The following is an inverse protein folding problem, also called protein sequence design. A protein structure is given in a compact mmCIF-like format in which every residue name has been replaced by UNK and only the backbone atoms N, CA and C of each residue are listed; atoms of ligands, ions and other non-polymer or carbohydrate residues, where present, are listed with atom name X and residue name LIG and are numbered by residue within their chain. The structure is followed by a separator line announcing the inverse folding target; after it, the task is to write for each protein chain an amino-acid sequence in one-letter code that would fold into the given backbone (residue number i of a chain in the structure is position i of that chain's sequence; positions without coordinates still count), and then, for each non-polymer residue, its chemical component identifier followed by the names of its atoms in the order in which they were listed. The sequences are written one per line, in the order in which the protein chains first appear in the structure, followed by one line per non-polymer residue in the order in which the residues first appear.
data_IF_238562581426
#
_entry.id   IF_238562581426
#
_cell.length_a   1.000
_cell.length_b   1.000
_cell.length_c   1.000
_cell.angle_alpha   90.00
_cell.angle_beta   90.00
_cell.angle_gamma   90.00
#
_symmetry.space_group_name_H-M   'P 1'
#
loop_
_entity.id
_entity.type
_entity.pdbx_description
1 polymer ?
#
# COMPACT_ATOMS: atom_id res chain seq x y z
N UNK A 1 -8.03 27.15 17.89
CA UNK A 1 -8.52 25.90 18.59
C UNK A 1 -7.63 24.75 18.05
N UNK A 2 -7.55 23.86 18.74
CA UNK A 2 -6.57 22.74 17.91
C UNK A 2 -7.99 21.66 17.60
N UNK A 3 -8.19 21.02 16.29
CA UNK A 3 -8.77 20.21 16.46
C UNK A 3 -9.34 19.46 14.62
N UNK A 4 -10.06 19.12 14.23
CA UNK A 4 -9.99 18.86 12.76
C UNK A 4 -11.77 18.94 12.61
N UNK A 5 -11.57 19.67 11.44
CA UNK A 5 -13.36 19.49 10.60
C UNK A 5 -13.51 18.61 9.31
N UNK A 6 -14.60 18.11 9.70
CA UNK A 6 -15.26 16.84 9.04
C UNK A 6 -15.48 17.08 7.67
N UNK A 7 -15.64 17.00 6.27
CA UNK A 7 -16.67 16.90 5.23
C UNK A 7 -17.97 17.97 5.96
N UNK A 8 -18.49 16.92 6.83
CA UNK A 8 -20.27 17.45 7.42
C UNK A 8 -20.13 18.99 8.08
N UNK A 9 -19.29 19.19 7.97
CA UNK A 9 -18.57 20.42 8.71
C UNK A 9 -18.72 20.83 10.47
N UNK A 10 -19.05 19.50 10.59
CA UNK A 10 -18.78 19.01 12.23
C UNK A 10 -17.26 19.31 12.55
N UNK A 11 -17.22 20.19 13.46
CA UNK A 11 -15.69 20.61 14.39
C UNK A 11 -15.44 19.86 15.52
N UNK A 12 -14.64 19.05 15.46
CA UNK A 12 -13.66 18.19 16.71
C UNK A 12 -12.93 18.87 17.46
N UNK A 13 -12.64 19.58 18.52
CA UNK A 13 -12.10 20.06 19.41
C UNK A 13 -11.31 18.69 20.06
N UNK A 14 -9.91 19.17 19.64
CA UNK A 14 -8.50 18.46 20.54
C UNK A 14 -7.60 19.04 21.23
N UNK A 15 -6.64 18.24 21.68
CA UNK A 15 -5.55 19.11 22.50
C UNK A 15 -4.26 18.93 21.28
N UNK A 16 -4.18 18.14 21.02
CA UNK A 16 -3.11 17.42 20.21
C UNK A 16 -4.19 16.79 18.87
N UNK A 17 -3.45 16.91 17.93
CA UNK A 17 -3.83 16.03 16.30
C UNK A 17 -2.93 15.14 16.11
N UNK A 18 -2.67 13.52 16.07
CA UNK A 18 -1.95 12.91 15.36
C UNK A 18 -2.40 11.88 13.87
N UNK A 19 -2.10 12.60 12.73
CA UNK A 19 -2.19 12.37 11.26
C UNK A 19 -1.57 11.04 11.36
N UNK A 20 -2.42 9.86 10.94
CA UNK A 20 -2.00 8.24 10.08
C UNK A 20 -2.05 9.09 8.27
N UNK A 21 -2.45 9.63 7.94
CA UNK A 21 -2.48 10.09 6.62
C UNK A 21 -1.31 10.50 5.94
N UNK A 22 -0.94 10.14 4.83
CA UNK A 22 0.60 10.36 4.10
C UNK A 22 0.30 11.99 4.03
N UNK A 23 1.57 12.39 3.40
CA UNK A 23 2.47 13.62 3.75
C UNK A 23 1.86 14.94 3.05
N UNK A 24 1.46 14.51 1.47
CA UNK A 24 1.04 15.27 0.61
C UNK A 24 -0.36 15.50 0.90
N UNK A 25 -1.37 14.38 1.35
CA UNK A 25 -2.93 14.32 1.89
C UNK A 25 -2.91 15.77 3.02
N UNK A 26 -1.49 15.27 4.38
CA UNK A 26 -2.48 15.87 5.52
C UNK A 26 -1.52 17.12 5.25
N UNK A 27 -0.58 17.61 4.42
CA UNK A 27 0.34 18.73 4.92
C UNK A 27 -0.69 19.91 3.27
N UNK A 28 -1.08 19.27 2.17
CA UNK A 28 -1.04 19.65 1.18
C UNK A 28 -3.02 19.91 0.92
N UNK A 29 -3.29 18.99 1.16
CA UNK A 29 -5.54 18.84 0.94
C UNK A 29 -5.69 19.11 2.10
N UNK A 30 -5.36 18.77 3.57
CA UNK A 30 -6.27 18.89 4.95
C UNK A 30 -6.05 19.78 5.55
N UNK A 31 -4.67 21.05 5.17
CA UNK A 31 -4.47 21.97 5.93
C UNK A 31 -4.81 23.25 5.36
N UNK A 32 -5.08 24.72 5.67
CA UNK A 32 -5.46 25.80 4.92
C UNK A 32 -4.44 25.96 4.02
N UNK A 33 -3.91 26.18 2.76
CA UNK A 33 -2.83 26.69 1.98
C UNK A 33 -2.35 28.26 2.69
N UNK A 34 -1.33 28.19 2.72
CA UNK A 34 -0.61 29.10 3.27
C UNK A 34 0.05 29.11 4.73
N UNK A 35 -0.90 27.98 5.46
CA UNK A 35 -0.20 27.96 7.06
C UNK A 35 1.53 27.49 6.80
N UNK A 36 1.96 26.97 5.92
CA UNK A 36 3.30 26.14 5.30
C UNK A 36 3.93 27.45 4.77
N UNK A 37 5.53 27.49 5.39
CA UNK A 37 6.46 28.00 4.26
C UNK A 37 6.35 27.49 2.91
N UNK A 38 7.31 28.25 2.08
CA UNK A 38 7.20 27.46 0.65
C UNK A 38 8.15 26.66 0.30
N UNK A 39 9.23 26.64 1.73
CA UNK A 39 10.39 25.80 1.65
C UNK A 39 9.95 24.48 1.74
N UNK A 40 8.74 24.04 2.79
CA UNK A 40 8.25 23.28 3.38
C UNK A 40 7.15 22.41 2.46
N UNK A 41 6.22 23.54 1.53
CA UNK A 41 5.48 22.73 1.05
C UNK A 41 6.16 21.98 -0.48
N UNK A 42 7.48 23.04 -0.72
CA UNK A 42 7.99 22.54 -2.00
C UNK A 42 8.62 21.19 -1.44
N UNK A 43 9.11 20.71 -0.38
CA UNK A 43 9.71 19.65 -0.05
C UNK A 43 8.74 18.80 -0.03
N UNK A 44 7.69 18.56 0.45
CA UNK A 44 6.15 17.58 0.59
C UNK A 44 5.70 17.71 -0.87
N UNK A 45 6.51 18.55 -1.48
CA UNK A 45 5.23 18.69 -2.88
C UNK A 45 6.10 17.50 -3.87
N UNK A 46 7.58 17.86 -3.61
CA UNK A 46 8.46 17.05 -4.07
C UNK A 46 8.47 14.85 -3.87
N UNK A 47 7.91 15.01 -2.53
CA UNK A 47 8.00 13.92 -2.17
C UNK A 47 7.17 12.62 -2.99
N UNK A 48 8.01 11.60 -3.37
CA UNK A 48 7.67 10.50 -4.01
C UNK A 48 7.05 9.34 -3.51
N UNK A 49 5.67 9.04 -4.15
CA UNK A 49 5.23 7.74 -3.88
C UNK A 49 5.61 6.74 -4.59
N UNK A 50 5.95 7.31 -6.09
CA UNK A 50 5.70 5.96 -7.14
C UNK A 50 5.46 4.80 -6.53
N UNK A 51 3.96 4.43 -6.68
CA UNK A 51 3.30 3.42 -6.30
C UNK A 51 3.25 2.45 -7.36
N UNK A 52 3.52 0.81 -6.59
CA UNK A 52 4.32 0.12 -7.78
C UNK A 52 3.39 -1.03 -7.44
N UNK A 53 2.01 -1.18 -6.21
CA UNK A 53 1.59 -2.20 -6.03
C UNK A 53 -0.10 -2.08 -6.42
N UNK A 54 -0.05 -3.41 -7.26
CA UNK A 54 -2.09 -3.87 -7.31
C UNK A 54 -2.31 -4.85 -6.61
N UNK A 55 -3.50 -5.36 -6.28
CA UNK A 55 -4.05 -6.40 -5.89
C UNK A 55 -4.69 -7.19 -6.53
N UNK A 56 -4.96 -8.54 -6.83
CA UNK A 56 -5.91 -9.21 -7.19
C UNK A 56 -6.44 -10.22 -6.36
N UNK A 57 -7.93 -9.77 -5.58
CA UNK A 57 -8.39 -10.92 -4.65
C UNK A 57 -9.10 -12.07 -5.57
N UNK A 58 -9.47 -13.39 -5.72
CA UNK A 58 -9.83 -14.47 -6.17
C UNK A 58 -10.74 -15.04 -5.24
N UNK A 59 -11.90 -15.44 -5.56
CA UNK A 59 -13.04 -16.70 -4.76
C UNK A 59 -12.56 -17.18 -5.29
N UNK A 60 -12.25 -18.36 -4.70
CA UNK A 60 -12.22 -19.79 -5.36
C UNK A 60 -13.35 -21.34 -4.82
N UNK A 61 -13.38 -21.65 -6.05
CA UNK A 61 -14.03 -23.35 -5.56
C UNK A 61 -13.39 -24.08 -5.62
N UNK A 62 -12.28 -24.41 -5.03
CA UNK A 62 -11.51 -25.17 -4.54
C UNK A 62 -9.80 -24.67 -4.24
N UNK A 63 -9.05 -25.64 -4.77
CA UNK A 63 -8.10 -25.01 -3.99
C UNK A 63 -6.57 -24.96 -5.50
N UNK A 64 -5.84 -24.23 -5.88
CA UNK A 64 -4.82 -24.28 -7.24
C UNK A 64 -3.99 -25.40 -6.59
N UNK A 65 -3.85 -26.50 -7.33
CA UNK A 65 -2.79 -27.28 -7.93
C UNK A 65 -1.90 -27.08 -8.72
N UNK A 66 -0.39 -26.82 -7.71
CA UNK A 66 1.00 -26.54 -8.32
C UNK A 66 1.59 -27.33 -9.14
N UNK A 67 2.09 -27.77 -10.08
CA UNK A 67 2.84 -28.17 -10.91
C UNK A 67 3.80 -29.03 -9.97
N UNK A 68 4.57 -28.03 -9.88
CA UNK A 68 5.85 -28.09 -8.89
C UNK A 68 6.05 -28.84 -7.78
N UNK A 69 4.51 -28.73 -6.78
CA UNK A 69 4.35 -29.41 -5.49
C UNK A 69 2.93 -29.58 -5.57
N UNK A 70 2.31 -30.86 -6.39
CA UNK A 70 0.96 -30.97 -6.48
C UNK A 70 0.33 -31.60 -5.45
N UNK A 71 -1.16 -31.26 -5.36
CA UNK A 71 -1.90 -31.22 -4.19
C UNK A 71 -2.24 -30.73 -3.08
N UNK A 72 -3.08 -31.57 -1.97
CA UNK A 72 -3.07 -30.36 -1.06
C UNK A 72 -2.12 -30.45 0.43
N UNK A 73 -1.73 -29.60 0.88
CA UNK A 73 -0.54 -29.57 2.26
C UNK A 73 -0.21 -28.24 2.01
N UNK A 74 0.86 -28.50 3.07
CA UNK A 74 1.03 -27.29 3.69
C UNK A 74 2.02 -25.95 3.31
N UNK A 75 2.32 -26.43 2.00
CA UNK A 75 3.01 -25.44 1.22
C UNK A 75 1.89 -23.94 0.72
N UNK A 76 0.56 -24.97 1.05
CA UNK A 76 -0.53 -24.30 0.25
C UNK A 76 -1.04 -22.78 2.03
N UNK A 77 -0.44 -23.25 2.54
CA UNK A 77 -0.82 -22.23 3.95
C UNK A 77 -0.28 -21.23 4.90
N UNK A 78 1.26 -21.27 3.50
CA UNK A 78 2.41 -20.26 3.89
C UNK A 78 1.99 -18.64 2.80
N UNK A 79 3.40 -18.40 2.39
CA UNK A 79 3.08 -17.42 1.13
C UNK A 79 4.00 -18.30 -0.31
N UNK A 80 3.18 -17.55 -1.07
CA UNK A 80 3.73 -18.08 -2.53
C UNK A 80 3.56 -16.93 -3.27
N UNK A 81 4.81 -16.98 -3.40
CA UNK A 81 5.57 -16.28 -4.74
C UNK A 81 6.20 -17.01 -5.81
N UNK A 82 5.54 -15.69 -6.97
CA UNK A 82 5.89 -16.01 -8.44
C UNK A 82 6.83 -15.28 -9.02
N UNK A 83 8.42 -16.14 -8.72
CA UNK A 83 9.56 -15.08 -9.13
C UNK A 83 10.71 -15.68 -9.07
N UNK A 84 10.45 -16.68 -10.59
CA UNK A 84 11.52 -17.75 -11.12
C UNK A 84 12.59 -17.53 -11.35
N UNK A 85 13.44 -16.43 -11.20
CA UNK A 85 14.57 -15.41 -11.28
C UNK A 85 14.50 -13.92 -11.40
N UNK A 86 15.56 -13.78 -11.00
CA UNK A 86 16.09 -12.45 -10.59
C UNK A 86 15.62 -11.92 -12.47
N UNK A 87 16.41 -12.00 -13.40
CA UNK A 87 15.84 -11.71 -15.23
C UNK A 87 14.42 -11.55 -14.76
N UNK A 88 13.71 -12.42 -14.61
CA UNK A 88 11.97 -12.24 -14.35
C UNK A 88 11.55 -11.02 -13.69
N UNK A 89 12.19 -10.50 -12.14
CA UNK A 89 12.01 -9.38 -11.55
C UNK A 89 12.20 -8.35 -12.60
N UNK A 90 13.52 -8.67 -13.11
CA UNK A 90 14.27 -7.25 -13.92
C UNK A 90 13.28 -6.85 -14.54
N UNK A 91 12.60 -7.93 -15.54
CA UNK A 91 11.89 -7.25 -16.85
C UNK A 91 10.75 -7.07 -16.49
N UNK A 92 9.96 -7.80 -15.36
CA UNK A 92 8.48 -7.19 -14.79
C UNK A 92 8.68 -5.80 -14.22
N UNK A 93 10.02 -5.63 -13.45
CA UNK A 93 9.92 -3.78 -13.17
C UNK A 93 10.62 -3.06 -14.53
N UNK A 94 11.29 -3.51 -15.61
CA UNK A 94 11.29 -2.47 -16.92
C UNK A 94 10.16 -2.15 -17.57
N UNK A 95 9.30 -3.59 -17.56
CA UNK A 95 7.77 -2.61 -17.69
C UNK A 95 6.91 -1.60 -17.26
N UNK A 96 7.39 -1.65 -15.68
CA UNK A 96 6.80 -0.22 -14.89
C UNK A 96 7.57 0.62 -15.31
N UNK A 97 8.79 0.38 -15.52
CA UNK A 97 9.85 1.65 -15.74
C UNK A 97 9.48 2.92 -16.80
N UNK A 98 8.59 1.97 -17.84
CA UNK A 98 8.35 3.04 -19.05
C UNK A 98 6.93 2.77 -19.04
N UNK A 99 6.19 2.76 -17.79
CA UNK A 99 4.56 3.03 -17.50
C UNK A 99 3.59 2.12 -18.16
N UNK A 100 4.42 0.72 -17.49
CA UNK A 100 3.17 -0.55 -18.42
C UNK A 100 3.52 -1.17 -17.49
N UNK A 101 1.93 -1.84 -16.57
CA UNK A 101 2.38 -2.63 -15.80
C UNK A 101 2.93 -4.27 -16.62
N UNK A 102 3.51 -5.14 -15.80
CA UNK A 102 4.24 -6.11 -16.27
C UNK A 102 3.27 -7.44 -16.78
N UNK A 103 3.58 -8.20 -17.95
CA UNK A 103 2.67 -9.15 -18.47
C UNK A 103 2.74 -9.80 -17.93
N UNK A 104 4.10 -10.21 -16.89
CA UNK A 104 4.23 -11.74 -16.38
C UNK A 104 5.03 -11.00 -15.08
N UNK A 105 3.77 -10.45 -13.67
CA UNK A 105 4.56 -9.30 -12.93
C UNK A 105 4.91 -10.48 -11.61
N UNK A 106 5.96 -9.83 -10.81
CA UNK A 106 6.11 -10.49 -9.58
C UNK A 106 4.60 -10.41 -8.76
N UNK A 107 4.03 -12.00 -8.13
CA UNK A 107 2.78 -12.11 -7.40
C UNK A 107 3.49 -12.62 -6.76
N UNK A 108 2.70 -12.12 -4.90
CA UNK A 108 3.29 -12.68 -3.81
C UNK A 108 1.47 -13.28 -3.56
N UNK A 109 1.53 -14.23 -3.01
CA UNK A 109 -0.06 -15.03 -2.77
C UNK A 109 -0.36 -15.73 -1.41
N UNK A 110 -0.96 -15.16 -0.63
CA UNK A 110 -1.66 -16.28 0.63
C UNK A 110 -3.04 -16.73 0.20
N UNK A 111 -3.35 -18.04 0.92
CA UNK A 111 -5.18 -18.50 1.11
C UNK A 111 -5.24 -18.32 2.27
N UNK A 112 -5.76 -17.17 2.61
CA UNK A 112 -5.72 -17.06 4.01
C UNK A 112 -7.17 -17.91 4.88
N UNK A 113 -7.96 -18.61 4.09
CA UNK A 113 -8.63 -19.37 4.21
C UNK A 113 -9.02 -20.73 5.34
N UNK A 114 -7.11 -21.34 4.70
CA UNK A 114 -6.58 -22.52 4.90
C UNK A 114 -5.56 -22.04 6.24
N UNK A 115 -5.45 -20.80 7.59
CA UNK A 115 -5.60 -20.43 8.65
C UNK A 115 -6.86 -19.88 9.17
N UNK A 116 -7.91 -19.14 8.64
CA UNK A 116 -8.67 -19.28 9.52
C UNK A 116 -10.47 -19.47 7.98
N UNK A 117 -10.62 -20.22 8.34
CA UNK A 117 -12.00 -21.15 8.03
C UNK A 117 -13.51 -19.97 7.71
N UNK A 118 -13.51 -19.35 8.82
CA UNK A 118 -14.13 -18.15 8.79
C UNK A 118 -14.83 -17.08 7.54
N UNK A 119 -13.38 -16.70 7.44
CA UNK A 119 -13.27 -16.10 6.07
C UNK A 119 -13.74 -16.67 4.75
N UNK A 120 -14.32 -17.64 4.48
CA UNK A 120 -15.15 -17.70 3.42
C UNK A 120 -16.41 -19.34 3.60
N UNK A 121 -17.38 -19.50 3.07
CA UNK A 121 -17.93 -20.48 2.77
C UNK A 121 -17.42 -21.31 3.09
N UNK A 122 -17.59 -22.97 3.34
CA UNK A 122 -17.44 -24.28 3.63
C UNK A 122 -17.00 -24.31 1.85
N UNK A 123 -15.99 -25.04 1.87
CA UNK A 123 -15.28 -25.56 0.94
C UNK A 123 -15.29 -24.25 -0.57
N UNK A 124 -14.67 -23.46 0.39
CA UNK A 124 -14.69 -22.27 -0.82
C UNK A 124 -13.29 -21.70 0.04
N UNK A 125 -12.49 -20.35 -1.01
CA UNK A 125 -11.49 -20.63 -0.70
C UNK A 125 -11.51 -18.65 -0.86
N UNK A 126 -10.20 -18.13 -0.46
CA UNK A 126 -10.22 -16.40 -0.65
C UNK A 126 -8.61 -16.98 -1.23
N UNK A 127 -7.86 -16.58 -2.26
CA UNK A 127 -6.34 -16.51 -2.47
C UNK A 127 -6.32 -14.80 -3.06
N UNK A 128 -5.31 -14.00 -2.35
CA UNK A 128 -5.14 -12.49 -1.79
C UNK A 128 -3.67 -12.24 -2.80
N UNK A 129 -3.89 -11.85 -3.91
CA UNK A 129 -2.76 -11.51 -4.53
C UNK A 129 -1.78 -9.93 -4.77
N UNK A 130 -0.78 -10.06 -3.88
CA UNK A 130 -0.30 -8.68 -4.10
C UNK A 130 0.75 -8.81 -5.22
N UNK A 131 0.65 -7.45 -5.78
CA UNK A 131 1.49 -7.79 -7.09
C UNK A 131 2.26 -6.28 -7.54
N UNK A 132 3.74 -6.87 -7.54
CA UNK A 132 3.95 -5.64 -7.91
C UNK A 132 4.73 -5.46 -9.10
N UNK A 133 4.88 -3.85 -9.84
CA UNK A 133 5.37 -3.33 -10.67
C UNK A 133 3.92 -3.26 -11.82
N UNK A 134 3.06 -2.45 -10.90
CA UNK A 134 1.91 -1.46 -11.08
C UNK A 134 2.13 -0.31 -11.41
N UNK A 135 2.88 0.53 -12.51
CA UNK A 135 3.17 2.15 -12.14
C UNK A 135 2.01 2.77 -11.46
N UNK A 136 1.58 3.43 -10.75
CA UNK A 136 0.10 4.62 -11.07
C UNK A 136 -0.02 5.36 -12.22
N UNK A 137 1.11 5.83 -13.09
CA UNK A 137 0.97 6.24 -14.34
C UNK A 137 1.22 5.48 -15.44
N UNK A 138 0.27 5.28 -16.66
CA UNK A 138 0.32 4.41 -17.47
C UNK A 138 0.90 5.33 -18.36
N UNK A 139 2.09 4.71 -19.33
CA UNK A 139 2.35 5.50 -20.60
C UNK A 139 0.98 4.90 -21.58
N UNK A 140 0.27 4.41 -21.24
CA UNK A 140 -0.36 3.89 -22.83
C UNK A 140 -2.22 3.65 -21.99
N UNK A 141 -3.00 4.65 -21.92
CA UNK A 141 -4.08 4.44 -21.32
C UNK A 141 -3.97 5.21 -19.80
N UNK A 142 -5.32 4.67 -19.10
CA UNK A 142 -5.39 4.85 -17.50
C UNK A 142 -5.76 3.51 -17.14
N UNK A 143 -5.97 3.52 -15.88
CA UNK A 143 -6.15 2.43 -14.75
C UNK A 143 -7.81 1.43 -15.04
N UNK A 144 -8.81 2.73 -15.13
CA UNK A 144 -10.11 2.61 -15.34
C UNK A 144 -10.17 1.35 -16.65
N UNK A 145 -9.48 1.33 -18.16
CA UNK A 145 -9.25 0.83 -19.37
C UNK A 145 -8.50 -0.16 -18.78
N UNK A 146 -7.56 -0.28 -18.59
CA UNK A 146 -6.26 -1.46 -18.50
C UNK A 146 -6.80 -2.16 -16.84
N UNK A 147 -8.05 -2.22 -16.15
CA UNK A 147 -7.70 -2.83 -14.78
C UNK A 147 -7.91 -4.65 -14.96
N UNK A 148 -8.85 -4.76 -16.09
CA UNK A 148 -9.08 -6.45 -16.35
C UNK A 148 -7.91 -7.02 -17.00
N UNK A 149 -6.90 -6.62 -18.06
CA UNK A 149 -6.32 -6.99 -18.78
C UNK A 149 -4.97 -7.28 -17.65
N UNK A 150 -4.79 -5.85 -16.70
CA UNK A 150 -3.93 -6.18 -15.50
C UNK A 150 -4.31 -7.63 -14.28
N UNK A 151 -5.68 -7.45 -14.03
CA UNK A 151 -6.30 -9.08 -13.72
C UNK A 151 -5.84 -10.07 -14.29
N UNK A 152 -6.36 -10.15 -16.10
CA UNK A 152 -5.65 -11.41 -16.82
C UNK A 152 -4.26 -11.60 -16.38
N UNK A 153 -3.29 -10.67 -16.34
CA UNK A 153 -2.13 -11.11 -16.21
C UNK A 153 -1.17 -11.56 -15.35
N UNK A 154 -2.00 -11.75 -14.16
CA UNK A 154 -2.04 -12.18 -12.91
C UNK A 154 -2.52 -13.08 -12.93
N UNK A 155 -3.82 -13.79 -13.07
CA UNK A 155 -3.93 -14.87 -13.47
C UNK A 155 -3.23 -16.03 -14.12
N UNK A 156 -3.11 -15.06 -15.68
CA UNK A 156 -2.31 -16.00 -16.36
C UNK A 156 -1.04 -16.56 -15.84
N UNK A 157 0.07 -15.73 -15.13
CA UNK A 157 0.89 -15.76 -14.40
C UNK A 157 0.98 -16.93 -13.39
N UNK A 158 -0.38 -17.33 -12.70
CA UNK A 158 -0.75 -17.89 -11.82
C UNK A 158 -0.65 -19.29 -12.58
N UNK A 159 -1.89 -19.59 -13.37
CA UNK A 159 -1.90 -20.43 -14.45
C UNK A 159 -0.73 -21.14 -14.67
N UNK A 160 0.42 -20.72 -15.13
CA UNK A 160 1.72 -21.16 -15.90
C UNK A 160 2.17 -22.32 -14.55
N UNK A 161 1.85 -22.29 -13.86
CA UNK A 161 2.00 -22.90 -12.12
C UNK A 161 0.82 -23.92 -11.68
N UNK A 162 -0.14 -23.55 -11.63
CA UNK A 162 -1.43 -24.03 -11.30
C UNK A 162 -2.34 -23.70 -12.89
N UNK A 163 -2.54 -24.71 -13.59
CA UNK A 163 -2.96 -24.64 -14.49
C UNK A 163 -4.99 -24.70 -14.13
N UNK A 164 -5.12 -25.46 -13.12
CA UNK A 164 -6.79 -25.60 -12.69
C UNK A 164 -7.29 -24.21 -11.85
N UNK A 165 -6.41 -23.38 -11.97
CA UNK A 165 -6.25 -21.91 -11.43
C UNK A 165 -7.94 -21.44 -12.15
N UNK A 166 -8.09 -21.26 -13.28
CA UNK A 166 -8.91 -20.54 -13.84
C UNK A 166 -10.20 -21.33 -14.19
N UNK A 167 -10.28 -22.33 -13.81
CA UNK A 167 -11.26 -23.42 -13.95
C UNK A 167 -11.91 -23.50 -12.64
N UNK A 168 -11.29 -22.70 -11.44
CA UNK A 168 -12.13 -22.74 -10.14
C UNK A 168 -12.32 -21.37 -9.36
N UNK A 169 -12.14 -20.10 -10.77
CA UNK A 169 -12.57 -18.45 -10.23
C UNK A 169 -13.83 -18.62 -10.28
N UNK A 170 -14.62 -18.48 -8.80
CA UNK A 170 -15.97 -18.05 -9.36
C UNK A 170 -15.63 -16.04 -8.84
N UNK A 171 -15.13 -15.66 -8.28
CA UNK A 171 -14.99 -14.14 -8.85
C UNK A 171 -13.88 -13.37 -8.61
N UNK A 172 -13.33 -12.44 -9.19
CA UNK A 172 -12.27 -11.63 -8.99
C UNK A 172 -12.86 -10.54 -8.63
N UNK A 173 -11.90 -9.64 -8.09
CA UNK A 173 -11.45 -8.28 -7.57
C UNK A 173 -10.38 -7.76 -7.56
N UNK A 174 -10.24 -6.86 -9.06
CA UNK A 174 -8.80 -6.32 -9.13
C UNK A 174 -8.68 -5.05 -8.50
N UNK A 175 -7.90 -4.79 -7.92
CA UNK A 175 -7.47 -3.14 -7.37
C UNK A 175 -6.34 -2.73 -7.82
N UNK A 176 -6.54 -1.47 -8.85
CA UNK A 176 -5.46 -0.98 -9.51
C UNK A 176 -4.60 0.28 -8.25
N UNK A 177 -3.40 0.83 -8.56
CA UNK A 177 -2.80 1.95 -7.99
C UNK A 177 -3.95 2.93 -7.78
N UNK A 178 -4.66 3.40 -8.94
CA UNK A 178 -5.55 4.16 -9.15
C UNK A 178 -6.92 3.86 -7.59
N UNK A 179 -7.15 2.79 -7.89
CA UNK A 179 -8.59 2.04 -6.96
C UNK A 179 -8.24 2.08 -5.46
N UNK A 180 -6.90 2.01 -5.03
CA UNK A 180 -6.48 2.19 -4.35
C UNK A 180 -6.31 3.50 -3.30
N UNK A 181 -5.76 4.32 -4.11
CA UNK A 181 -6.10 5.72 -4.38
C UNK A 181 -7.00 5.93 -3.69
N UNK A 182 -8.31 6.11 -4.79
CA UNK A 182 -9.74 6.74 -4.49
C UNK A 182 -10.64 6.07 -3.10
N UNK A 183 -10.01 4.47 -3.10
CA UNK A 183 -11.20 4.12 -1.97
C UNK A 183 -10.46 3.56 -0.56
N UNK A 184 -9.21 3.89 -0.81
CA UNK A 184 -8.49 3.81 0.58
C UNK A 184 -7.56 4.98 1.28
N UNK A 185 -7.33 6.07 0.09
CA UNK A 185 -6.96 7.49 0.46
C UNK A 185 -5.62 6.96 0.35
N UNK A 186 -4.52 6.56 0.09
CA UNK A 186 -3.31 6.04 -0.18
C UNK A 186 -2.73 6.36 -1.63
N UNK A 187 -2.14 7.95 -1.31
CA UNK A 187 -1.82 8.35 -2.41
C UNK A 187 -0.37 7.62 -3.38
N UNK A 188 -0.89 7.71 -4.91
CA UNK A 188 -0.26 6.76 -6.05
C UNK A 188 -0.38 5.11 -5.67
N UNK A 189 -1.32 4.53 -4.30
CA UNK A 189 -1.37 3.70 -4.18
C UNK A 189 -0.52 2.64 -3.49
N UNK A 190 0.64 3.41 -2.56
CA UNK A 190 1.56 3.26 -2.02
C UNK A 190 0.97 2.80 -0.48
N UNK A 191 1.36 1.31 0.11
CA UNK A 191 0.94 0.80 1.35
C UNK A 191 1.90 1.78 2.05
N UNK A 192 3.35 2.21 1.84
CA UNK A 192 4.38 2.36 2.56
C UNK A 192 4.23 3.90 2.94
N UNK A 193 2.69 5.08 2.12
CA UNK A 193 3.02 6.11 1.76
C UNK A 193 3.82 6.95 1.37
N UNK A 194 4.60 6.36 0.82
CA UNK A 194 5.60 6.92 0.72
C UNK A 194 7.21 6.42 0.05
N UNK A 195 7.82 6.70 -0.92
CA UNK A 195 8.70 5.57 -1.40
C UNK A 195 10.01 5.51 -0.62
N UNK A 196 10.42 4.21 -0.24
CA UNK A 196 11.33 3.48 0.46
C UNK A 196 12.60 3.70 0.31
N UNK A 197 13.63 4.73 -0.99
CA UNK A 197 14.29 5.45 -1.21
C UNK A 197 15.03 5.87 -0.31
N UNK A 198 16.52 5.82 -0.59
CA UNK A 198 17.69 5.75 0.26
C UNK A 198 17.67 7.78 0.50
N UNK A 199 17.05 8.47 -0.68
CA UNK A 199 16.67 10.18 -0.17
C UNK A 199 15.49 9.99 0.75
N UNK A 200 14.90 9.27 1.22
CA UNK A 200 13.45 9.60 1.42
C UNK A 200 13.25 8.98 2.98
N UNK A 201 14.82 8.06 3.41
CA UNK A 201 14.43 7.30 4.49
C UNK A 201 15.29 8.02 5.92
N UNK A 202 14.79 7.71 6.64
CA UNK A 202 15.01 7.99 7.80
C UNK A 202 15.19 9.50 8.27
N UNK A 203 15.93 10.58 8.77
CA UNK A 203 15.56 11.79 8.98
C UNK A 203 15.36 12.53 7.78
N UNK A 204 15.25 11.97 6.63
CA UNK A 204 14.24 12.70 5.65
C UNK A 204 13.02 12.15 5.31
N UNK A 205 12.53 11.73 6.64
CA UNK A 205 11.08 11.06 6.57
C UNK A 205 10.21 11.06 7.56
N UNK A 206 9.46 12.33 7.03
CA UNK A 206 8.50 12.72 5.85
C UNK A 206 9.94 14.17 5.39
N UNK A 207 10.03 14.78 5.95
CA UNK A 207 11.19 15.97 5.47
C UNK A 207 12.42 16.33 6.35
N UNK A 208 13.51 16.78 5.78
CA UNK A 208 14.80 16.81 6.51
C UNK A 208 13.93 18.19 7.40
N UNK A 209 14.66 18.05 8.98
CA UNK A 209 14.02 18.74 10.39
C UNK A 209 12.98 18.28 10.57
N UNK A 210 12.32 17.52 9.89
CA UNK A 210 10.56 17.07 10.60
C UNK A 210 10.22 15.45 10.64
N UNK A 211 11.68 14.90 11.05
CA UNK A 211 11.74 13.10 11.16
C UNK A 211 11.63 12.94 12.44
N UNK A 212 11.12 13.41 13.18
CA UNK A 212 11.10 13.50 14.75
C UNK A 212 8.98 13.62 15.01
N UNK A 213 8.31 13.67 14.22
CA UNK A 213 6.87 12.97 14.35
C UNK A 213 6.15 14.77 14.64
N UNK A 214 7.05 15.65 14.98
CA UNK A 214 6.67 16.91 14.84
C UNK A 214 6.48 17.73 13.94
N UNK A 215 5.09 18.39 13.75
CA UNK A 215 5.21 19.04 12.25
C UNK A 215 5.76 20.96 12.52
N UNK A 216 5.92 21.61 11.60
CA UNK A 216 5.95 23.25 11.37
C UNK A 216 4.30 23.76 12.14
N UNK A 217 3.48 22.96 11.63
CA UNK A 217 1.86 23.69 12.70
C UNK A 217 2.17 23.02 14.22
N UNK A 218 1.67 24.17 15.23
CA UNK A 218 2.13 23.07 16.51
C UNK A 218 0.51 22.37 16.81
N UNK A 219 1.10 21.93 17.90
CA UNK A 219 0.07 20.16 18.41
C UNK A 219 -0.37 19.21 17.20
N UNK A 220 0.02 19.56 15.88
CA UNK A 220 -0.56 18.53 14.67
C UNK A 220 1.01 17.58 14.26
N UNK A 221 1.10 16.67 14.45
CA UNK A 221 2.09 15.03 14.64
C UNK A 221 1.71 14.18 13.31
N UNK A 222 2.85 13.72 12.67
CA UNK A 222 2.60 12.82 12.25
C UNK A 222 2.80 11.52 12.99
N UNK A 223 2.02 10.17 13.03
CA UNK A 223 2.04 8.91 13.24
C UNK A 223 1.66 7.46 12.19
N UNK A 224 1.58 7.99 11.25
CA UNK A 224 1.47 6.85 10.25
C UNK A 224 3.20 6.52 9.72
N UNK A 225 3.02 5.87 8.38
CA UNK A 225 3.58 5.01 7.41
C UNK A 225 4.90 6.23 6.78
N UNK A 226 4.34 6.92 6.97
CA UNK A 226 4.85 8.29 6.28
C UNK A 226 6.19 9.07 6.98
N UNK A 227 6.44 8.53 8.26
CA UNK A 227 7.53 8.56 8.79
C UNK A 227 8.38 7.67 9.91
N UNK A 228 9.36 8.01 9.84
CA UNK A 228 10.14 6.43 10.49
C UNK A 228 9.62 6.02 11.50
N UNK A 229 9.91 4.60 11.77
CA UNK A 229 10.83 3.70 10.60
C UNK A 229 10.05 3.25 9.34
N UNK A 230 9.19 3.24 9.16
CA UNK A 230 8.60 3.49 8.05
C UNK A 230 7.17 2.65 8.15
N UNK A 231 6.63 2.01 7.12
CA UNK A 231 5.35 1.08 6.99
C UNK A 231 5.36 0.01 7.71
N UNK A 232 4.06 -1.04 7.63
CA UNK A 232 3.57 -2.09 7.72
C UNK A 232 3.04 -2.30 9.02
N UNK A 233 3.06 -3.55 9.33
CA UNK A 233 1.93 -3.94 10.19
C UNK A 233 2.77 -3.97 11.93
N UNK A 234 3.71 -2.76 11.74
CA UNK A 234 4.70 -2.97 13.42
C UNK A 234 4.13 -2.11 14.47
N UNK A 235 3.23 -1.13 13.84
CA UNK A 235 2.90 0.02 14.81
C UNK A 235 3.72 1.02 15.51
N UNK A 236 4.71 1.07 15.24
CA UNK A 236 6.36 1.99 15.39
C UNK A 236 5.98 3.35 15.68
N UNK A 237 5.44 3.74 14.35
CA UNK A 237 5.28 4.93 14.15
C UNK A 237 4.48 5.74 15.11
N UNK A 238 3.46 5.06 15.10
CA UNK A 238 1.86 5.75 16.34
C UNK A 238 2.96 5.46 17.57
N UNK A 239 3.18 4.10 18.10
CA UNK A 239 3.77 4.12 19.21
C UNK A 239 4.81 5.54 19.79
N UNK A 240 6.14 6.02 19.26
CA UNK A 240 6.98 6.76 19.03
C UNK A 240 6.50 8.43 18.75
N UNK A 241 5.79 8.32 18.47
CA UNK A 241 4.90 9.68 17.79
C UNK A 241 4.07 9.90 19.66
N UNK A 242 3.30 9.03 19.55
CA UNK A 242 2.70 9.26 21.01
C UNK A 242 3.71 9.58 22.18
N UNK A 243 4.67 8.79 22.36
CA UNK A 243 5.67 9.03 23.16
C UNK A 243 6.46 10.43 23.06
N UNK A 244 6.79 11.13 22.07
CA UNK A 244 7.07 12.24 21.74
C UNK A 244 5.89 13.25 21.84
N UNK A 245 4.87 13.32 22.03
CA UNK A 245 3.63 13.85 21.92
C UNK A 245 4.06 14.22 23.71
N UNK A 246 3.76 13.05 24.61
CA UNK A 246 3.76 13.03 25.49
C UNK A 246 4.71 14.02 25.96
N UNK A 247 6.34 13.96 25.72
CA UNK A 247 7.72 14.53 26.03
C UNK A 247 7.11 15.84 26.03
N UNK A 248 7.03 16.14 24.70
CA UNK A 248 6.57 17.27 24.71
C UNK A 248 5.53 18.12 25.67
N UNK A 249 4.76 17.90 26.20
CA UNK A 249 3.33 17.80 26.80
C UNK A 249 4.01 18.18 28.46
N UNK A 250 5.04 17.42 28.79
CA UNK A 250 5.43 17.58 30.20
C UNK A 250 5.31 16.15 30.85
N UNK A 251 4.70 15.30 29.86
CA UNK A 251 3.90 14.25 30.40
C UNK A 251 5.38 13.08 30.44
N UNK A 252 5.96 12.58 31.73
CA UNK A 252 7.02 11.19 31.27
C UNK A 252 6.19 9.54 30.85
N UNK A 253 6.79 9.30 29.81
CA UNK A 253 6.29 8.41 29.15
C UNK A 253 6.62 6.80 30.50
#
# INVERSE_FOLDING_TARGET
TTGVILESGEEIDARVVLSSVDVKRTFLDMVEAGTFDQDFVNEIGRYKFRGSSGKVNLALDGLPDFTCLPGVGDHLRGAISFSPSVDYMEQAYDDAKYGRFSRRPYVDTIIPTLVDPSMAPPDKHIMSCFVQYAPYNLADGDWDSQREAFGDAVIDTIAERAPNIKDIILHRQVLTPLDIERDFGLTEGNIFQGELSLEQLFFNRPAPGWARYRTPLEDLWMCGSATHPGGGIMGAPGRIAALEVLRAHGKTA
#
